data_IF_412893454804
#
_entry.id   IF_412893454804
#
_cell.length_a   1.000
_cell.length_b   1.000
_cell.length_c   1.000
_cell.angle_alpha   90.00
_cell.angle_beta   90.00
_cell.angle_gamma   90.00
#
_symmetry.space_group_name_H-M   'P 1'
#
loop_
_entity.id
_entity.type
_entity.pdbx_description
1 polymer ?
#
# COMPACT_ATOMS: atom_id res chain seq x y z
N UNK A 1 -5.03 11.74 5.31
CA UNK A 1 -4.38 10.66 6.06
C UNK A 1 -2.51 10.67 5.98
N UNK A 2 -2.04 10.94 4.48
CA UNK A 2 -0.90 10.86 4.22
C UNK A 2 -0.13 12.17 4.68
N UNK A 3 -1.35 13.84 4.34
CA UNK A 3 -0.74 14.71 4.76
C UNK A 3 -0.71 14.81 6.08
N UNK A 4 -1.61 14.61 7.16
CA UNK A 4 -1.81 14.44 8.39
C UNK A 4 0.08 13.96 9.07
N UNK A 5 0.03 12.69 8.55
CA UNK A 5 1.13 11.92 8.64
C UNK A 5 2.47 12.79 8.56
N UNK A 6 2.44 13.26 7.40
CA UNK A 6 3.43 13.99 6.81
C UNK A 6 3.78 15.62 7.62
N UNK A 7 2.93 16.21 8.42
CA UNK A 7 2.59 17.33 9.20
C UNK A 7 3.11 16.39 10.76
N UNK A 8 2.57 15.55 11.18
CA UNK A 8 3.26 15.43 12.23
C UNK A 8 4.47 14.74 12.14
N UNK A 9 5.15 14.60 11.13
CA UNK A 9 6.60 13.62 11.15
C UNK A 9 6.89 13.65 9.91
N UNK A 10 7.75 15.26 9.45
CA UNK A 10 8.17 15.67 8.55
C UNK A 10 9.16 14.85 7.78
N UNK A 11 10.20 14.29 8.77
CA UNK A 11 11.57 14.01 8.49
C UNK A 11 11.26 11.84 8.34
N UNK A 12 10.14 11.16 8.72
CA UNK A 12 10.30 10.34 8.72
C UNK A 12 9.72 9.99 7.01
N UNK A 13 9.99 8.70 6.84
CA UNK A 13 9.59 8.07 5.83
C UNK A 13 8.28 7.15 5.81
N UNK A 14 7.91 7.57 5.07
CA UNK A 14 5.96 7.11 5.05
C UNK A 14 6.18 5.36 4.18
N UNK A 15 6.41 4.38 4.80
CA UNK A 15 5.79 2.85 4.06
C UNK A 15 4.67 3.04 4.14
N UNK A 16 3.95 2.93 3.18
CA UNK A 16 2.76 2.60 3.27
C UNK A 16 2.45 0.41 2.49
N UNK A 17 1.17 0.20 2.99
CA UNK A 17 0.64 -0.83 2.18
C UNK A 17 -1.00 -0.97 2.01
N UNK A 18 -1.22 -0.48 0.88
CA UNK A 18 -2.30 -0.27 0.43
C UNK A 18 -2.96 -1.46 0.11
N UNK A 19 -4.51 -1.80 0.18
CA UNK A 19 -4.91 -2.67 -0.25
C UNK A 19 -6.36 -1.63 -0.70
N UNK A 20 -6.27 -1.94 -2.41
CA UNK A 20 -7.88 -1.14 -3.02
C UNK A 20 -9.11 -1.80 -2.54
N UNK A 21 -10.28 -1.32 -2.53
CA UNK A 21 -11.16 -2.25 -2.39
C UNK A 21 -12.49 -2.11 -3.49
N UNK A 22 -12.74 -2.96 -4.02
CA UNK A 22 -13.75 -2.76 -5.15
C UNK A 22 -12.84 -2.62 -6.25
N UNK A 23 -13.64 -3.59 -7.38
CA UNK A 23 -12.64 -3.09 -8.68
C UNK A 23 -13.28 -1.83 -9.16
N UNK A 24 -14.39 -1.65 -9.41
CA UNK A 24 -15.44 -0.48 -9.84
C UNK A 24 -15.09 0.79 -8.62
N UNK A 25 -14.87 0.93 -7.71
CA UNK A 25 -14.20 2.06 -6.84
C UNK A 25 -12.45 2.82 -7.48
N UNK A 26 -12.03 1.36 -7.86
CA UNK A 26 -10.58 1.68 -8.51
C UNK A 26 -10.93 2.07 -10.21
N UNK A 27 -11.77 2.01 -10.81
CA UNK A 27 -11.93 2.21 -11.95
C UNK A 27 -12.47 3.62 -12.19
N UNK A 28 -13.44 3.90 -11.29
CA UNK A 28 -13.77 5.24 -11.05
C UNK A 28 -12.81 6.55 -10.48
N UNK A 29 -12.04 5.97 -9.66
CA UNK A 29 -11.04 6.95 -8.80
C UNK A 29 -9.89 6.58 -9.13
N UNK A 30 -9.22 6.12 -10.60
CA UNK A 30 -7.92 5.78 -11.10
C UNK A 30 -7.06 6.76 -10.83
N UNK A 31 -6.90 7.48 -11.12
CA UNK A 31 -5.94 8.59 -11.70
C UNK A 31 -5.56 9.27 -10.38
N UNK A 32 -6.77 9.46 -9.56
CA UNK A 32 -6.50 10.09 -7.66
C UNK A 32 -6.18 8.94 -7.27
N UNK A 33 -5.73 7.61 -7.50
CA UNK A 33 -5.62 6.85 -7.39
C UNK A 33 -3.84 6.97 -7.63
N UNK A 34 -3.67 7.12 -8.67
CA UNK A 34 -2.14 7.03 -9.01
C UNK A 34 -1.60 8.23 -8.77
N UNK A 35 -2.45 9.19 -8.46
CA UNK A 35 -1.72 10.63 -7.56
C UNK A 35 -1.82 10.37 -6.06
N UNK A 36 -2.19 10.30 -5.62
CA UNK A 36 -1.99 10.50 -3.88
C UNK A 36 -0.80 8.94 -3.42
N UNK A 37 -1.03 7.70 -4.04
CA UNK A 37 -0.32 6.51 -3.93
C UNK A 37 1.13 7.17 -4.45
N UNK A 38 1.33 7.87 -5.43
CA UNK A 38 2.63 8.17 -5.67
C UNK A 38 3.64 9.37 -4.42
N UNK A 39 2.43 9.47 -3.54
CA UNK A 39 3.29 10.76 -2.49
C UNK A 39 4.10 10.51 -1.68
N UNK A 40 3.80 8.67 -1.54
CA UNK A 40 4.59 8.01 -0.10
C UNK A 40 6.11 7.66 -0.34
N UNK A 41 6.69 7.60 0.51
CA UNK A 41 8.15 6.93 0.23
C UNK A 41 8.28 5.79 -0.54
N UNK A 42 7.47 4.34 0.21
CA UNK A 42 7.36 3.19 -0.36
C UNK A 42 6.28 3.18 -0.31
N UNK A 43 5.92 1.76 -1.35
CA UNK A 43 4.23 1.81 -1.93
C UNK A 43 4.79 0.28 -1.97
N UNK A 44 3.65 -0.75 -1.19
CA UNK A 44 3.38 -2.33 -0.94
C UNK A 44 1.91 -1.80 -1.87
N UNK A 45 1.37 -2.57 -2.67
CA UNK A 45 0.18 -2.53 -3.16
C UNK A 45 -0.23 -4.30 -3.27
N UNK A 46 -1.20 -4.27 -2.41
CA UNK A 46 -2.03 -6.04 -2.51
C UNK A 46 -3.01 -5.87 -3.34
N UNK A 47 -3.15 -7.33 -4.03
CA UNK A 47 -4.34 -7.27 -4.64
C UNK A 47 -5.94 -6.61 -4.42
N UNK A 48 -6.51 -5.84 -4.98
CA UNK A 48 -7.99 -5.52 -4.94
C UNK A 48 -8.94 -6.66 -4.30
N UNK A 49 -9.29 -5.94 -3.06
CA UNK A 49 -10.19 -6.90 -2.39
C UNK A 49 -11.32 -6.51 -3.26
N UNK A 50 -12.11 -7.77 -3.56
CA UNK A 50 -12.87 -7.57 -4.87
C UNK A 50 -14.45 -7.20 -3.87
N UNK A 51 -14.72 -7.65 -2.89
CA UNK A 51 -16.22 -6.94 -2.32
C UNK A 51 -17.04 -8.04 -3.43
N UNK A 52 -16.92 -9.19 -3.64
CA UNK A 52 -18.17 -9.73 -4.70
C UNK A 52 -17.89 -8.99 -6.21
N UNK A 53 -17.61 -8.18 -6.39
CA UNK A 53 -17.09 -8.22 -7.68
C UNK A 53 -15.99 -8.55 -8.63
N UNK A 54 -17.06 -8.91 -10.07
CA UNK A 54 -15.87 -9.58 -10.99
C UNK A 54 -14.66 -8.45 -11.45
N UNK A 55 -13.40 -8.95 -11.68
CA UNK A 55 -12.40 -7.87 -12.10
C UNK A 55 -12.93 -7.18 -13.43
N UNK A 56 -12.94 -5.82 -13.23
CA UNK A 56 -12.62 -5.01 -14.52
C UNK A 56 -11.25 -4.35 -15.13
N UNK A 57 -11.66 -5.32 -16.32
CA UNK A 57 -9.92 -4.84 -17.18
C UNK A 57 -9.13 -2.91 -16.82
N UNK A 58 -8.16 -2.99 -16.66
CA UNK A 58 -7.42 -1.74 -16.45
C UNK A 58 -7.73 -1.40 -14.88
N UNK A 59 -8.56 -1.71 -13.93
CA UNK A 59 -9.22 -1.41 -12.49
C UNK A 59 -8.44 -2.41 -11.41
N UNK A 60 -7.02 -3.18 -11.99
CA UNK A 60 -6.39 -3.52 -10.86
C UNK A 60 -5.00 -3.43 -10.55
N UNK A 61 -4.49 -4.02 -9.06
CA UNK A 61 -3.49 -3.40 -8.49
C UNK A 61 -2.23 -3.54 -9.22
N UNK A 62 -2.12 -4.40 -10.40
CA UNK A 62 -0.81 -4.36 -11.50
C UNK A 62 -0.97 -2.98 -12.51
N UNK A 63 -2.34 -2.51 -12.55
CA UNK A 63 -2.61 -1.68 -13.49
C UNK A 63 -2.05 -0.43 -12.59
N UNK A 64 -2.89 -0.01 -11.61
CA UNK A 64 -1.98 0.81 -10.50
C UNK A 64 -0.62 0.74 -10.25
N UNK A 65 0.25 -0.35 -10.30
CA UNK A 65 1.46 -0.05 -9.85
C UNK A 65 2.25 0.24 -11.10
N UNK A 66 1.84 0.01 -12.48
CA UNK A 66 2.49 0.21 -13.65
C UNK A 66 2.13 1.97 -13.70
N UNK A 67 1.52 2.56 -13.54
CA UNK A 67 1.00 3.72 -13.74
C UNK A 67 1.67 4.86 -12.49
N UNK A 68 1.41 4.59 -11.45
CA UNK A 68 2.43 4.75 -10.76
C UNK A 68 4.02 4.66 -10.75
N UNK A 69 4.59 3.90 -11.08
CA UNK A 69 6.03 3.45 -11.61
C UNK A 69 5.97 4.39 -12.70
N UNK A 70 5.37 4.67 -13.67
CA UNK A 70 5.43 5.72 -14.87
C UNK A 70 5.30 7.11 -14.52
N UNK A 71 4.82 7.55 -13.20
CA UNK A 71 5.16 9.14 -12.80
C UNK A 71 6.72 9.13 -12.00
N UNK A 72 7.27 8.02 -11.85
CA UNK A 72 8.61 8.32 -11.88
C UNK A 72 9.51 8.55 -10.10
N UNK A 73 7.70 8.85 -9.44
CA UNK A 73 8.18 9.12 -7.76
C UNK A 73 8.43 8.45 -7.50
N UNK A 74 7.82 7.09 -7.03
CA UNK A 74 7.89 5.76 -6.33
C UNK A 74 7.92 4.86 -6.74
N UNK A 75 8.49 3.84 -6.34
CA UNK A 75 8.52 3.07 -7.17
C UNK A 75 7.69 1.41 -5.78
N UNK A 76 6.50 1.07 -6.69
CA UNK A 76 5.67 0.53 -6.44
C UNK A 76 5.84 -1.18 -6.01
N UNK A 77 6.01 -1.69 -5.06
CA UNK A 77 5.91 -3.64 -4.97
C UNK A 77 4.46 -3.80 -5.15
N UNK A 78 4.28 -4.69 -5.82
CA UNK A 78 2.65 -5.13 -6.34
C UNK A 78 3.47 -6.57 -5.13
N UNK A 79 2.03 -6.95 -4.20
CA UNK A 79 2.37 -7.81 -2.96
C UNK A 79 1.02 -8.57 -3.65
N UNK A 80 1.40 -9.81 -4.11
CA UNK A 80 -0.14 -11.05 -4.31
C UNK A 80 -0.95 -11.58 -2.93
N UNK A 81 0.05 -11.80 -2.26
CA UNK A 81 -0.41 -12.33 -0.59
C UNK A 81 -0.14 -11.67 0.37
N UNK A 82 -1.39 -11.73 1.07
CA UNK A 82 -0.86 -10.62 2.09
C UNK A 82 0.05 -11.52 3.12
N UNK A 83 0.03 -12.37 3.46
CA UNK A 83 1.33 -13.30 4.40
C UNK A 83 2.72 -12.96 3.93
N UNK A 84 2.73 -12.46 2.93
CA UNK A 84 4.16 -12.19 2.34
C UNK A 84 4.60 -10.68 2.52
N UNK A 85 4.00 -10.02 3.08
CA UNK A 85 3.79 -8.10 3.70
C UNK A 85 4.78 -8.14 4.58
N UNK A 86 5.01 -8.82 5.78
CA UNK A 86 5.69 -8.92 7.04
C UNK A 86 7.01 -9.44 6.24
N UNK A 87 7.28 -10.24 5.85
CA UNK A 87 9.05 -10.60 5.41
C UNK A 87 9.41 -9.33 4.41
N UNK A 88 8.61 -9.01 3.36
CA UNK A 88 8.97 -7.69 2.70
C UNK A 88 9.36 -6.46 3.54
N UNK A 89 8.93 -6.72 4.34
CA UNK A 89 8.84 -4.91 4.74
C UNK A 89 9.81 -5.60 6.25
N UNK A 90 10.10 -6.50 6.52
CA UNK A 90 11.35 -6.79 7.26
C UNK A 90 12.54 -6.58 6.61
N UNK A 91 12.83 -7.37 5.04
CA UNK A 91 13.46 -6.76 4.27
C UNK A 91 14.07 -5.24 3.71
N UNK A 92 13.06 -4.33 3.68
CA UNK A 92 12.94 -3.00 3.25
C UNK A 92 12.79 -1.78 4.43
N UNK A 93 12.33 -2.42 5.58
CA UNK A 93 12.30 -0.93 6.81
C UNK A 93 13.52 -0.69 7.32
N UNK A 94 13.79 0.70 7.70
CA UNK A 94 14.68 1.39 8.54
C UNK A 94 14.47 2.01 9.30
N UNK A 95 15.47 2.02 10.35
CA UNK A 95 15.03 2.62 11.94
C UNK A 95 14.21 4.10 11.48
N UNK A 96 12.93 4.58 12.36
CA UNK A 96 12.48 5.57 11.89
C UNK A 96 11.54 5.68 11.16
N UNK A 97 11.21 4.52 10.29
CA UNK A 97 10.20 4.50 9.29
C UNK A 97 8.81 4.66 10.01
N UNK A 98 7.75 5.12 9.25
CA UNK A 98 6.54 4.93 9.74
C UNK A 98 6.06 3.95 8.40
N UNK A 99 5.07 3.05 9.47
CA UNK A 99 4.64 1.76 8.79
C UNK A 99 2.89 2.70 8.76
N UNK A 100 2.23 2.65 7.39
CA UNK A 100 0.59 2.92 7.64
C UNK A 100 0.39 1.59 6.78
N UNK A 101 -0.78 0.64 7.48
CA UNK A 101 -1.40 -0.32 6.42
C UNK A 101 -2.95 0.50 6.36
N UNK A 102 -3.10 0.49 5.09
CA UNK A 102 -4.45 1.41 4.62
C UNK A 102 -5.04 0.54 3.57
N UNK A 103 -6.69 0.63 3.91
CA UNK A 103 -7.42 -0.20 2.71
C UNK A 103 -8.60 -0.76 3.66
N UNK A 104 -9.68 -1.64 2.66
CA UNK A 104 -10.40 -2.14 3.16
C UNK A 104 -10.12 -3.50 3.59
N UNK A 105 -11.08 -4.52 4.01
CA UNK A 105 -11.18 -6.11 3.89
C UNK A 105 -9.95 -6.42 4.79
N UNK A 106 -9.21 -7.45 4.59
CA UNK A 106 -7.97 -8.18 5.41
C UNK A 106 -6.99 -7.70 6.04
N UNK A 107 -6.47 -6.36 5.41
CA UNK A 107 -5.96 -5.44 5.87
C UNK A 107 -5.43 -4.82 7.06
N UNK A 108 -7.09 -5.22 7.46
CA UNK A 108 -7.04 -4.49 9.11
C UNK A 108 -6.36 -5.60 10.17
N UNK A 109 -6.58 -6.99 9.47
CA UNK A 109 -5.42 -8.06 10.32
C UNK A 109 -4.00 -8.06 10.27
N UNK A 110 -3.79 -7.61 8.72
CA UNK A 110 -2.33 -7.27 8.92
C UNK A 110 -1.72 -6.38 9.51
N UNK A 111 -2.68 -5.26 10.08
CA UNK A 111 -2.06 -4.63 11.24
C UNK A 111 -1.61 -5.03 12.31
N UNK A 112 -2.72 -5.51 12.76
CA UNK A 112 -2.53 -6.23 14.36
C UNK A 112 -1.31 -7.54 14.13
N UNK A 113 -1.10 -8.17 13.41
CA UNK A 113 -0.01 -9.15 13.26
C UNK A 113 1.46 -8.54 12.94
N UNK A 114 1.55 -7.42 12.67
CA UNK A 114 2.77 -6.50 12.73
C UNK A 114 2.81 -5.65 14.01
N UNK A 115 1.78 -5.33 14.52
CA UNK A 115 2.01 -4.77 15.78
C UNK A 115 2.94 -5.81 16.44
N UNK A 116 1.92 -7.03 16.97
CA UNK A 116 2.43 -8.45 17.75
C UNK A 116 3.30 -9.06 17.72
N UNK A 117 4.10 -9.23 16.57
CA UNK A 117 5.26 -9.55 15.53
C UNK A 117 6.14 -9.09 15.87
N UNK A 118 6.48 -7.40 15.50
CA UNK A 118 7.71 -6.07 15.15
C UNK A 118 8.57 -7.19 13.88
N UNK A 119 9.21 -6.44 13.76
CA UNK A 119 10.20 -6.76 12.94
C UNK A 119 11.47 -7.07 13.22
N UNK A 120 11.54 -7.69 14.66
CA UNK A 120 13.15 -7.90 15.26
C UNK A 120 13.80 -9.10 15.43
N UNK A 121 13.76 -9.62 13.88
CA UNK A 121 14.60 -10.52 13.64
C UNK A 121 15.63 -10.26 12.89
N UNK A 122 16.21 -9.31 13.94
CA UNK A 122 17.81 -8.89 13.26
C UNK A 122 18.10 -7.85 14.25
#
# INVERSE_FOLDING_TARGET
>A
TVEALRSGWPDRRLVMVFQPHRYSRTADLYEDFVEVLSAVDVLLLLDVYSAGESKIPGADSRSLTRSIRLRGKVEPLYVKKEKDVRHILSEILLPGDMVLTQGAGSVGGLSRLLASKGFMDR
#
